data_IF_627974871806
#
_entry.id   IF_627974871806
#
_cell.length_a   1.000
_cell.length_b   1.000
_cell.length_c   1.000
_cell.angle_alpha   90.00
_cell.angle_beta   90.00
_cell.angle_gamma   90.00
#
_symmetry.space_group_name_H-M   'P 1'
#
loop_
_entity.id
_entity.type
_entity.pdbx_description
1 polymer ?
#
# COMPACT_ATOMS: atom_id res chain seq x y z
N UNK A 1 -60.92 -33.94 21.93
CA UNK A 1 -60.49 -32.77 22.60
C UNK A 1 -58.61 -33.11 21.70
N UNK A 2 -58.42 -32.07 22.38
CA UNK A 2 -57.00 -31.28 21.09
C UNK A 2 -55.91 -32.28 20.93
N UNK A 3 -54.99 -31.89 20.09
CA UNK A 3 -54.11 -31.11 20.24
C UNK A 3 -53.38 -31.69 18.80
N UNK A 4 -52.83 -30.56 17.83
CA UNK A 4 -51.25 -30.13 16.89
C UNK A 4 -50.23 -29.63 18.23
N UNK A 5 -49.26 -30.41 17.32
CA UNK A 5 -48.13 -29.20 16.76
C UNK A 5 -46.96 -30.36 16.93
N UNK A 6 -45.91 -29.61 15.97
CA UNK A 6 -44.33 -29.57 16.00
C UNK A 6 -42.95 -30.75 15.65
N UNK A 7 -42.18 -31.10 15.05
CA UNK A 7 -41.96 -30.30 14.36
C UNK A 7 -40.98 -30.54 13.42
N UNK A 8 -40.75 -30.28 12.23
CA UNK A 8 -39.79 -30.39 11.19
C UNK A 8 -38.79 -29.38 11.02
N UNK A 9 -37.34 -29.48 10.61
CA UNK A 9 -36.37 -28.30 10.40
C UNK A 9 -35.76 -28.08 11.73
N UNK A 10 -34.25 -28.31 11.55
CA UNK A 10 -33.29 -27.71 12.89
C UNK A 10 -31.93 -27.70 11.46
N UNK A 11 -31.72 -26.63 10.36
CA UNK A 11 -30.59 -26.51 9.85
C UNK A 11 -29.83 -25.41 10.88
N UNK A 12 -28.66 -26.65 11.34
CA UNK A 12 -27.60 -26.28 12.54
C UNK A 12 -27.54 -24.37 11.73
N UNK A 13 -26.99 -23.23 12.50
CA UNK A 13 -26.62 -22.08 11.91
C UNK A 13 -25.02 -22.52 11.15
N UNK A 14 -25.54 -22.02 9.91
CA UNK A 14 -24.29 -21.48 8.80
C UNK A 14 -23.38 -20.55 9.49
N UNK A 15 -22.16 -21.06 9.70
CA UNK A 15 -20.92 -19.90 10.17
C UNK A 15 -20.77 -18.73 9.50
N UNK A 16 -21.74 -17.76 10.14
CA UNK A 16 -21.52 -16.37 9.98
C UNK A 16 -20.04 -16.28 9.47
N UNK A 17 -20.14 -15.96 8.25
CA UNK A 17 -18.74 -15.69 7.66
C UNK A 17 -18.56 -14.07 7.94
N UNK A 18 -17.17 -14.18 8.84
CA UNK A 18 -16.87 -12.82 8.94
C UNK A 18 -16.73 -11.77 8.05
N UNK A 19 -17.36 -10.86 8.31
CA UNK A 19 -17.67 -9.62 7.48
C UNK A 19 -17.10 -8.59 7.11
N UNK A 20 -15.71 -8.75 7.56
CA UNK A 20 -14.39 -8.34 7.17
C UNK A 20 -13.73 -8.63 6.18
N UNK A 21 -13.66 -9.91 5.41
CA UNK A 21 -12.95 -10.47 4.49
C UNK A 21 -13.90 -10.67 3.17
N UNK A 22 -14.45 -9.95 2.79
CA UNK A 22 -14.81 -10.17 1.16
C UNK A 22 -13.81 -8.88 0.37
N UNK A 23 -12.78 -8.72 0.41
CA UNK A 23 -11.52 -8.01 -0.32
C UNK A 23 -12.15 -8.99 -1.62
N UNK A 24 -12.75 -8.74 -2.38
CA UNK A 24 -12.62 -8.78 -3.69
C UNK A 24 -13.98 -10.54 -3.94
N UNK A 25 -15.03 -10.20 -3.85
CA UNK A 25 -15.91 -11.36 -4.54
C UNK A 25 -15.24 -11.78 -5.86
N UNK A 26 -15.88 -12.64 -6.46
CA UNK A 26 -15.29 -13.28 -7.53
C UNK A 26 -15.56 -12.68 -8.91
N UNK A 27 -14.67 -11.82 -9.04
CA UNK A 27 -14.38 -11.19 -10.69
C UNK A 27 -13.59 -10.61 -11.31
N UNK A 28 -12.62 -9.92 -9.99
CA UNK A 28 -11.39 -9.68 -11.29
C UNK A 28 -10.17 -9.42 -10.41
N UNK A 29 -9.16 -9.75 -10.34
CA UNK A 29 -8.08 -9.90 -9.87
C UNK A 29 -7.00 -8.28 -9.85
N UNK A 30 -7.05 -7.77 -8.90
CA UNK A 30 -6.39 -6.39 -8.75
C UNK A 30 -4.87 -6.95 -9.01
N UNK A 31 -4.16 -6.31 -10.08
CA UNK A 31 -2.43 -6.93 -10.31
C UNK A 31 -1.53 -5.41 -10.62
N UNK A 32 -0.23 -6.40 -10.53
CA UNK A 32 0.71 -5.34 -10.54
C UNK A 32 1.09 -5.15 -12.37
N UNK A 33 1.42 -3.22 -12.45
CA UNK A 33 1.76 -2.32 -13.51
C UNK A 33 3.49 -3.07 -13.76
N UNK A 34 3.38 -3.76 -14.45
CA UNK A 34 4.97 -4.64 -14.70
C UNK A 34 5.77 -3.03 -14.65
N UNK A 35 6.81 -2.76 -13.74
CA UNK A 35 7.67 -1.88 -13.35
C UNK A 35 9.12 -2.45 -13.82
N UNK A 36 9.24 -1.91 -15.00
CA UNK A 36 11.06 -2.68 -15.85
C UNK A 36 12.27 -1.75 -15.89
N UNK A 37 12.60 -1.71 -15.29
CA UNK A 37 14.20 -0.84 -14.66
C UNK A 37 15.41 -1.77 -16.20
N UNK A 38 14.97 -2.71 -16.22
CA UNK A 38 16.37 -3.58 -17.49
C UNK A 38 15.48 -3.42 -18.97
N UNK A 39 14.19 -2.92 -19.40
CA UNK A 39 14.15 -2.77 -21.15
C UNK A 39 14.80 -1.09 -21.64
N UNK A 40 16.23 -1.19 -21.82
CA UNK A 40 16.79 -0.22 -22.32
C UNK A 40 16.82 1.45 -21.34
N UNK A 41 17.78 1.55 -21.43
CA UNK A 41 18.21 2.84 -20.83
C UNK A 41 17.43 4.10 -21.11
N UNK A 42 16.69 4.21 -22.28
CA UNK A 42 15.92 5.27 -22.91
C UNK A 42 14.56 5.18 -22.45
N UNK A 43 13.99 4.34 -21.87
CA UNK A 43 12.52 4.96 -21.45
C UNK A 43 12.05 5.45 -20.17
N UNK A 44 12.65 4.92 -18.90
CA UNK A 44 12.40 6.14 -17.88
C UNK A 44 13.62 6.80 -17.37
N UNK A 45 14.86 6.77 -18.41
CA UNK A 45 15.80 8.15 -18.59
C UNK A 45 14.72 9.18 -18.92
N UNK A 46 14.37 9.49 -19.98
CA UNK A 46 13.99 10.04 -20.79
C UNK A 46 12.68 10.72 -19.67
N UNK A 47 11.83 9.66 -18.67
CA UNK A 47 10.55 10.21 -17.85
C UNK A 47 11.48 10.94 -17.03
N UNK A 48 12.27 10.64 -16.40
CA UNK A 48 13.16 10.91 -14.58
C UNK A 48 13.62 12.86 -15.72
N UNK A 49 13.92 13.01 -16.93
CA UNK A 49 14.25 14.09 -17.08
C UNK A 49 13.18 15.41 -17.12
N UNK A 50 12.27 14.70 -17.23
CA UNK A 50 11.44 16.02 -16.96
C UNK A 50 11.07 16.07 -15.87
N UNK A 51 11.52 15.70 -14.63
CA UNK A 51 11.26 16.27 -13.37
C UNK A 51 12.28 16.86 -13.16
N UNK A 52 13.08 17.43 -13.29
CA UNK A 52 14.27 17.79 -12.91
C UNK A 52 14.41 18.95 -13.66
N UNK A 53 15.77 19.64 -12.47
CA UNK A 53 15.94 21.08 -12.19
C UNK A 53 17.93 20.82 -11.76
N UNK A 54 17.68 19.64 -12.24
CA UNK A 54 19.71 19.83 -11.88
C UNK A 54 20.33 18.21 -12.37
N UNK A 55 20.72 17.59 -12.33
CA UNK A 55 21.51 16.62 -12.87
C UNK A 55 20.92 14.63 -13.17
N UNK A 56 21.99 14.64 -14.03
CA UNK A 56 21.81 12.90 -14.38
C UNK A 56 20.90 11.96 -13.28
N UNK A 57 19.72 10.82 -13.91
CA UNK A 57 19.03 9.73 -12.93
C UNK A 57 19.30 8.87 -13.30
N UNK A 58 20.46 7.87 -11.76
CA UNK A 58 21.31 6.98 -12.63
C UNK A 58 19.77 5.58 -12.40
N UNK A 59 20.55 4.48 -12.79
CA UNK A 59 19.82 3.29 -11.99
C UNK A 59 19.94 3.32 -10.66
N UNK A 60 20.99 3.67 -9.95
CA UNK A 60 22.15 3.87 -8.77
C UNK A 60 21.11 4.37 -7.89
N UNK A 61 20.37 4.99 -8.43
CA UNK A 61 19.37 6.27 -7.63
C UNK A 61 17.65 5.75 -7.75
N UNK A 62 17.80 5.08 -8.17
CA UNK A 62 16.27 4.02 -8.24
C UNK A 62 16.41 2.15 -7.79
N UNK A 63 17.96 2.00 -7.19
CA UNK A 63 17.99 1.43 -6.52
C UNK A 63 17.10 1.11 -4.91
N UNK A 64 16.37 0.07 -4.73
CA UNK A 64 15.69 -0.25 -3.01
C UNK A 64 16.87 -0.91 -2.52
N UNK A 65 17.97 -0.56 -1.50
CA UNK A 65 19.13 -1.52 -0.67
C UNK A 65 18.62 -2.79 -0.17
N UNK A 66 17.65 -2.39 0.87
CA UNK A 66 16.48 -3.08 1.29
C UNK A 66 15.83 -4.53 0.88
N UNK A 67 16.42 -4.80 -0.45
CA UNK A 67 16.25 -6.41 -0.89
C UNK A 67 17.39 -6.89 -0.41
N UNK A 68 18.38 -6.64 0.06
CA UNK A 68 19.73 -7.21 0.09
C UNK A 68 18.93 -7.93 1.35
N UNK A 69 18.05 -7.44 2.33
CA UNK A 69 18.26 -7.63 3.84
C UNK A 69 17.48 -9.14 3.40
N UNK A 70 16.58 -9.35 2.46
CA UNK A 70 14.94 -9.91 2.85
C UNK A 70 15.97 -11.88 1.23
N UNK A 71 17.06 -11.30 0.51
CA UNK A 71 17.79 -11.94 0.07
C UNK A 71 19.13 -12.71 0.92
N UNK A 72 19.23 -12.48 2.28
CA UNK A 72 20.02 -12.84 2.73
C UNK A 72 21.60 -12.22 2.56
N UNK A 73 21.50 -10.94 1.72
CA UNK A 73 23.30 -10.55 1.75
C UNK A 73 23.26 -9.37 2.76
N UNK A 74 24.33 -9.03 3.05
CA UNK A 74 24.78 -7.74 3.78
C UNK A 74 24.53 -6.85 3.25
N UNK A 75 23.84 -5.63 3.68
CA UNK A 75 23.65 -4.48 3.51
C UNK A 75 24.99 -3.42 3.26
N UNK A 76 25.95 -3.69 3.64
CA UNK A 76 27.17 -3.22 3.51
C UNK A 76 27.99 -3.60 2.43
N UNK A 77 27.62 -5.28 1.61
CA UNK A 77 28.70 -5.51 0.67
C UNK A 77 28.75 -4.53 -0.42
N UNK A 78 27.97 -3.87 -0.60
CA UNK A 78 28.26 -3.21 -2.04
C UNK A 78 29.03 -2.03 -2.16
N UNK A 79 30.47 -2.53 -2.16
CA UNK A 79 31.05 -1.31 -2.59
C UNK A 79 30.71 0.36 -3.09
N UNK A 80 31.55 1.42 -2.98
CA UNK A 80 31.84 2.25 -3.84
C UNK A 80 30.95 3.64 -3.06
N UNK A 81 31.73 4.15 -2.00
CA UNK A 81 31.67 5.61 -1.82
C UNK A 81 30.62 5.74 -0.72
N UNK A 82 30.67 6.21 0.54
CA UNK A 82 30.15 6.71 1.68
C UNK A 82 29.96 8.63 1.20
N UNK A 83 29.55 8.86 0.31
CA UNK A 83 29.02 9.69 -0.84
C UNK A 83 27.35 9.99 0.00
N UNK A 84 27.57 10.49 1.51
CA UNK A 84 26.01 11.08 1.53
C UNK A 84 24.84 10.97 0.78
N UNK A 85 24.31 9.72 0.81
CA UNK A 85 23.40 9.48 -0.05
C UNK A 85 22.00 10.07 1.11
N UNK A 86 21.34 11.18 0.44
CA UNK A 86 20.38 11.56 0.77
C UNK A 86 18.88 10.68 0.52
N UNK A 87 18.79 9.93 1.63
CA UNK A 87 18.01 8.99 1.82
C UNK A 87 16.68 9.07 1.97
N UNK A 88 16.44 10.15 2.39
CA UNK A 88 14.84 10.99 2.60
C UNK A 88 15.02 11.96 1.09
N UNK A 89 13.56 11.83 0.66
CA UNK A 89 13.11 12.79 -0.38
C UNK A 89 12.88 14.23 -0.08
N UNK A 90 13.62 15.02 -0.74
CA UNK A 90 13.64 16.76 -0.71
C UNK A 90 12.13 17.24 -1.02
N UNK A 91 12.19 18.10 -0.90
CA UNK A 91 10.65 19.08 -0.38
C UNK A 91 10.43 19.06 -2.32
N UNK A 92 11.49 19.26 -3.12
CA UNK A 92 11.38 19.24 -4.50
C UNK A 92 10.77 18.34 -5.14
N UNK A 93 11.27 17.18 -4.73
CA UNK A 93 10.70 15.94 -5.59
C UNK A 93 9.65 15.23 -4.80
N UNK A 94 9.20 15.80 -3.41
CA UNK A 94 7.51 15.74 -2.94
C UNK A 94 7.09 16.44 -3.58
N UNK A 95 7.34 17.37 -3.96
CA UNK A 95 6.00 18.69 -4.89
C UNK A 95 5.51 17.86 -6.23
N UNK A 96 6.62 17.29 -6.89
CA UNK A 96 6.48 16.79 -8.08
C UNK A 96 5.82 15.65 -8.08
N UNK A 97 6.06 14.59 -7.04
CA UNK A 97 5.29 13.32 -6.59
C UNK A 97 3.82 14.07 -6.45
N UNK A 98 3.59 14.93 -5.88
CA UNK A 98 2.01 15.50 -5.50
C UNK A 98 1.40 16.13 -6.45
N UNK A 99 2.27 17.01 -7.52
CA UNK A 99 1.46 17.57 -8.76
C UNK A 99 1.74 16.46 -9.85
N UNK A 100 2.22 15.84 -9.74
CA UNK A 100 2.55 14.65 -11.34
C UNK A 100 1.85 13.44 -10.84
N UNK A 101 1.97 13.08 -9.92
CA UNK A 101 1.50 11.43 -9.84
C UNK A 101 0.21 11.58 -8.97
N UNK A 102 0.04 12.40 -8.19
CA UNK A 102 -1.08 12.01 -7.31
C UNK A 102 -1.87 13.09 -7.04
N UNK A 103 -3.19 12.98 -7.92
CA UNK A 103 -4.60 13.52 -8.35
C UNK A 103 -6.06 13.46 -7.27
N UNK A 104 -6.19 14.24 -6.25
CA UNK A 104 -6.70 14.12 -5.65
C UNK A 104 -8.54 14.76 -5.88
N UNK A 105 -9.51 13.74 -5.77
CA UNK A 105 -10.86 14.30 -5.94
C UNK A 105 -11.55 14.10 -4.06
N UNK A 106 -12.01 15.23 -4.26
CA UNK A 106 -12.11 15.88 -2.58
C UNK A 106 -13.49 15.36 -2.45
N UNK A 107 -14.79 15.70 -3.64
CA UNK A 107 -15.99 14.85 -3.33
C UNK A 107 -16.50 16.12 -2.69
N UNK A 108 -16.13 17.19 -2.01
CA UNK A 108 -17.04 17.95 -0.70
C UNK A 108 -16.37 17.80 0.18
N UNK A 109 -15.52 17.11 0.59
CA UNK A 109 -15.24 16.33 1.80
C UNK A 109 -13.91 17.89 2.52
N UNK A 110 -14.22 18.31 3.61
CA UNK A 110 -13.95 19.60 3.96
C UNK A 110 -11.76 19.70 3.82
N UNK A 111 -11.37 20.56 3.69
CA UNK A 111 -9.92 21.12 3.40
C UNK A 111 -9.14 20.70 4.43
N UNK A 112 -9.62 20.40 5.66
CA UNK A 112 -8.30 19.52 6.73
C UNK A 112 -8.19 18.31 6.82
N UNK A 113 -9.78 17.56 6.26
CA UNK A 113 -9.67 16.17 6.16
C UNK A 113 -8.71 16.03 4.88
N UNK A 114 -9.11 16.88 3.54
CA UNK A 114 -8.29 16.18 2.65
C UNK A 114 -6.30 16.31 3.03
N UNK A 115 -6.26 17.43 3.05
CA UNK A 115 -4.78 17.71 3.89
C UNK A 115 -3.99 16.34 4.73
N UNK A 116 -5.05 16.07 5.35
CA UNK A 116 -4.55 15.17 6.34
C UNK A 116 -4.10 14.12 5.44
N UNK A 117 -5.28 13.39 4.69
CA UNK A 117 -5.15 12.48 2.98
C UNK A 117 -4.19 12.58 3.00
N UNK A 118 -3.99 13.63 2.03
CA UNK A 118 -2.34 14.12 1.04
C UNK A 118 -1.66 13.99 2.33
N UNK A 119 -0.96 14.32 3.29
CA UNK A 119 0.17 14.33 3.82
C UNK A 119 0.32 12.38 4.37
N UNK A 120 -0.74 12.04 4.77
CA UNK A 120 -0.91 10.63 5.04
C UNK A 120 -0.18 10.03 4.28
N UNK A 121 -0.52 10.18 2.61
CA UNK A 121 -0.24 9.36 1.47
C UNK A 121 1.50 10.06 0.90
N UNK A 122 1.81 11.53 1.19
CA UNK A 122 3.05 11.31 0.16
C UNK A 122 4.16 10.85 1.90
N UNK A 123 3.54 10.60 2.85
CA UNK A 123 4.52 10.71 3.68
C UNK A 123 4.95 9.11 4.09
N UNK A 124 3.99 8.42 2.72
CA UNK A 124 5.10 6.98 2.58
C UNK A 124 6.73 7.26 1.69
N UNK A 125 6.34 8.17 0.94
CA UNK A 125 7.41 7.80 -0.43
C UNK A 125 8.49 8.96 0.57
N UNK A 126 8.02 9.86 1.34
CA UNK A 126 9.12 10.86 1.97
C UNK A 126 10.69 10.33 2.44
N UNK A 127 10.25 9.46 3.08
CA UNK A 127 11.25 8.50 3.34
C UNK A 127 12.49 8.16 3.11
N UNK A 128 11.98 7.72 1.82
CA UNK A 128 13.10 7.18 0.69
C UNK A 128 12.78 7.95 -0.46
N UNK A 129 14.08 8.38 -1.14
CA UNK A 129 14.12 9.32 -2.38
C UNK A 129 14.05 8.07 -3.55
N UNK A 130 15.05 6.98 -3.43
CA UNK A 130 14.71 5.88 -4.46
C UNK A 130 13.14 5.69 -4.55
N UNK A 131 12.39 5.07 -3.83
CA UNK A 131 10.89 4.90 -3.60
C UNK A 131 10.58 5.76 -4.36
N UNK A 132 10.46 7.49 -3.71
CA UNK A 132 10.26 8.73 -4.56
C UNK A 132 9.80 8.40 -5.96
N UNK A 133 10.97 8.64 -6.50
CA UNK A 133 11.45 8.58 -7.60
C UNK A 133 11.12 7.27 -8.68
N UNK A 134 10.61 6.20 -7.86
CA UNK A 134 10.06 5.21 -8.33
C UNK A 134 8.63 5.33 -8.70
N UNK A 135 8.08 5.99 -7.56
CA UNK A 135 6.45 6.13 -7.67
C UNK A 135 6.34 7.13 -9.30
N UNK A 136 7.63 8.18 -9.05
CA UNK A 136 7.42 9.34 -10.15
C UNK A 136 7.45 8.08 -11.82
N UNK A 137 8.00 7.04 -12.04
CA UNK A 137 8.12 6.32 -12.93
C UNK A 137 7.18 5.31 -12.98
N UNK A 138 6.32 5.14 -12.07
CA UNK A 138 5.10 4.34 -11.57
C UNK A 138 3.64 5.10 -12.33
N UNK A 139 2.74 4.40 -12.72
CA UNK A 139 1.24 4.86 -12.91
C UNK A 139 1.23 5.62 -12.04
N UNK A 140 0.19 6.73 -12.40
CA UNK A 140 -0.39 7.97 -11.58
C UNK A 140 -2.01 7.24 -10.44
N UNK A 141 -1.99 8.17 -9.66
CA UNK A 141 -2.52 7.48 -8.57
C UNK A 141 -4.12 8.69 -8.41
N UNK A 142 -5.38 8.07 -8.80
CA UNK A 142 -6.43 8.96 -8.16
C UNK A 142 -6.69 8.32 -7.05
N UNK A 143 -6.07 9.51 -5.88
CA UNK A 143 -7.13 9.39 -4.88
C UNK A 143 -8.30 10.10 -4.39
N UNK A 144 -9.05 9.36 -4.23
CA UNK A 144 -10.94 9.67 -3.90
C UNK A 144 -11.31 9.52 -2.75
N UNK A 145 -11.23 10.80 -2.15
CA UNK A 145 -12.55 10.60 -0.59
C UNK A 145 -13.76 10.23 -1.13
N UNK A 146 -13.82 9.47 -0.25
CA UNK A 146 -15.23 9.30 -0.09
C UNK A 146 -16.15 9.74 1.01
N UNK A 147 -17.36 10.48 0.80
CA UNK A 147 -18.14 11.02 1.87
C UNK A 147 -18.66 9.92 2.69
N UNK A 148 -19.20 9.97 4.01
CA UNK A 148 -19.68 9.47 4.70
C UNK A 148 -20.80 8.94 4.59
N UNK A 149 -20.59 7.43 4.38
CA UNK A 149 -21.98 6.36 4.35
C UNK A 149 -22.14 6.23 2.50
N UNK A 150 -21.27 6.82 1.78
CA UNK A 150 -21.14 6.17 0.36
C UNK A 150 -20.31 5.47 -0.02
N UNK A 151 -20.69 4.26 -1.07
CA UNK A 151 -20.02 3.49 -1.88
C UNK A 151 -19.17 3.60 -2.93
N UNK A 152 -17.79 3.29 -2.60
CA UNK A 152 -16.68 3.22 -3.15
C UNK A 152 -16.99 3.23 -4.79
N UNK A 153 -18.17 2.02 -5.11
CA UNK A 153 -18.23 1.84 -6.55
C UNK A 153 -19.08 2.97 -7.24
N UNK A 154 -19.49 4.28 -6.51
CA UNK A 154 -20.41 5.02 -7.19
C UNK A 154 -18.96 5.56 -7.63
N UNK A 155 -17.77 5.71 -7.61
CA UNK A 155 -16.59 6.82 -7.72
C UNK A 155 -15.55 5.53 -8.47
N UNK A 156 -16.10 4.59 -9.54
CA UNK A 156 -15.61 3.72 -10.36
C UNK A 156 -14.62 2.17 -9.73
N UNK A 157 -14.64 2.30 -8.24
CA UNK A 157 -14.12 1.06 -7.71
C UNK A 157 -15.09 -0.04 -8.63
N UNK A 158 -14.32 -0.86 -8.57
CA UNK A 158 -15.22 -2.78 -9.03
C UNK A 158 -16.37 -2.70 -8.17
N UNK A 159 -17.27 -3.96 -9.01
CA UNK A 159 -18.82 -4.01 -8.17
C UNK A 159 -18.27 -4.72 -6.97
N UNK A 160 -17.75 -5.62 -6.92
CA UNK A 160 -17.34 -6.34 -6.12
C UNK A 160 -16.67 -6.00 -4.69
N UNK A 161 -16.10 -4.94 -4.65
CA UNK A 161 -15.39 -3.71 -3.80
C UNK A 161 -16.20 -4.21 -2.42
N UNK A 162 -15.74 -4.05 -1.54
CA UNK A 162 -16.67 -4.44 0.05
C UNK A 162 -17.06 -3.13 0.31
N UNK A 163 -18.30 -2.62 0.45
CA UNK A 163 -18.92 -1.82 0.91
C UNK A 163 -18.57 -0.96 1.98
N UNK A 164 -18.28 -1.95 3.19
CA UNK A 164 -17.55 -1.43 4.20
C UNK A 164 -16.15 -1.28 4.76
N UNK A 165 -14.91 -1.49 3.53
CA UNK A 165 -13.88 -1.25 3.46
C UNK A 165 -13.27 0.21 3.96
N UNK A 166 -12.49 0.54 4.86
CA UNK A 166 -12.22 2.11 5.13
C UNK A 166 -11.14 2.89 4.42
N UNK A 167 -10.68 1.88 3.66
CA UNK A 167 -9.55 2.59 2.25
C UNK A 167 -9.31 1.55 1.50
N UNK A 168 -9.58 1.56 -0.04
CA UNK A 168 -8.79 0.57 -1.03
C UNK A 168 -8.09 1.08 -2.06
N UNK A 169 -6.83 0.41 -1.81
CA UNK A 169 -6.32 0.68 -3.49
C UNK A 169 -6.39 -0.47 -4.36
N UNK A 170 -6.70 0.08 -5.42
CA UNK A 170 -7.05 -0.59 -6.41
C UNK A 170 -6.36 -0.52 -8.12
N UNK A 171 -5.81 -1.07 -8.77
CA UNK A 171 -5.21 -1.61 -9.97
C UNK A 171 -5.48 -2.05 -10.72
N UNK A 172 -5.94 -2.06 -11.89
CA UNK A 172 -5.83 -2.95 -13.47
C UNK A 172 -4.94 -2.44 -14.04
N UNK A 173 -3.95 -3.09 -14.92
CA UNK A 173 -2.77 -2.57 -15.31
C UNK A 173 -2.89 -2.32 -17.31
N UNK A 174 -4.00 -2.21 -17.51
CA UNK A 174 -4.97 -1.41 -18.65
C UNK A 174 -5.41 -0.21 -18.60
N UNK A 175 -5.45 0.17 -17.00
CA UNK A 175 -6.39 1.32 -16.92
C UNK A 175 -5.24 3.06 -16.62
N UNK A 176 -5.89 4.09 -17.23
CA UNK A 176 -4.68 4.76 -17.27
C UNK A 176 -4.37 5.57 -15.79
N UNK A 177 -4.92 5.72 -14.89
CA UNK A 177 -4.91 5.69 -13.67
C UNK A 177 -4.85 4.71 -12.44
N UNK A 178 -4.31 4.18 -11.13
CA UNK A 178 -4.79 3.61 -10.07
C UNK A 178 -5.17 4.18 -9.29
N UNK A 179 -5.93 3.37 -8.67
CA UNK A 179 -7.19 4.29 -7.96
C UNK A 179 -6.73 3.85 -6.59
N UNK A 180 -7.08 4.84 -5.45
CA UNK A 180 -6.70 5.15 -4.13
C UNK A 180 -8.10 5.62 -3.25
N UNK A 181 -8.81 5.11 -2.04
CA UNK A 181 -10.05 5.32 -1.85
C UNK A 181 -9.75 5.65 -0.57
N UNK A 182 -10.33 6.50 -0.36
CA UNK A 182 -10.23 6.94 1.41
C UNK A 182 -11.90 7.21 1.85
N UNK A 183 -12.54 6.69 2.68
CA UNK A 183 -13.23 6.81 3.53
C UNK A 183 -13.34 8.34 4.78
N UNK A 184 -13.92 9.66 4.44
CA UNK A 184 -13.51 10.71 4.96
C UNK A 184 -13.39 10.26 6.81
N UNK A 185 -14.52 9.58 7.04
CA UNK A 185 -15.00 9.12 8.55
C UNK A 185 -13.38 8.74 9.06
N UNK A 186 -12.81 8.05 8.56
CA UNK A 186 -11.61 7.11 8.84
C UNK A 186 -10.06 7.98 8.89
N UNK A 187 -10.02 9.08 7.46
CA UNK A 187 -8.81 9.84 7.48
C UNK A 187 -8.08 10.68 9.18
N UNK A 188 -9.12 10.92 9.85
CA UNK A 188 -8.55 11.63 10.97
C UNK A 188 -8.52 10.52 12.08
N UNK A 189 -9.40 9.42 12.69
CA UNK A 189 -9.17 8.76 13.53
C UNK A 189 -8.09 7.54 13.26
N UNK A 190 -7.88 6.88 12.14
CA UNK A 190 -7.13 6.11 11.73
C UNK A 190 -5.96 6.77 10.88
N UNK A 191 -4.82 7.54 11.14
CA UNK A 191 -4.27 8.36 10.57
C UNK A 191 -3.42 6.85 9.88
N UNK A 192 -3.14 5.90 10.19
CA UNK A 192 -2.32 4.74 9.64
C UNK A 192 -3.03 4.04 8.50
N UNK A 193 -4.04 4.37 8.04
CA UNK A 193 -5.17 4.13 6.98
C UNK A 193 -4.36 4.82 5.63
N UNK A 194 -3.84 5.94 5.55
CA UNK A 194 -3.10 6.77 4.28
C UNK A 194 -1.82 5.86 3.54
N UNK A 195 -1.26 5.46 5.29
CA UNK A 195 -0.02 4.44 4.97
C UNK A 195 -0.48 3.29 4.43
N UNK A 196 -1.08 2.73 4.63
CA UNK A 196 -1.56 1.15 4.52
C UNK A 196 -2.13 0.98 3.18
N UNK A 197 -3.15 1.71 2.45
CA UNK A 197 -3.53 2.01 1.16
C UNK A 197 -2.37 3.00 0.17
N UNK A 198 -1.60 3.27 0.61
CA UNK A 198 -0.20 3.98 -0.32
C UNK A 198 0.69 3.30 -0.42
N UNK A 199 1.09 2.06 0.52
CA UNK A 199 1.50 0.89 0.72
C UNK A 199 1.58 -0.41 -0.46
N UNK A 200 0.28 -0.78 -0.42
CA UNK A 200 -0.65 -0.90 -1.66
C UNK A 200 0.21 -0.77 -2.95
N UNK A 201 -0.27 0.37 -3.08
CA UNK A 201 0.21 1.58 -4.57
C UNK A 201 1.78 0.64 -4.28
N UNK A 202 2.58 1.42 -3.41
CA UNK A 202 3.98 1.01 -3.65
C UNK A 202 4.53 -0.29 -4.04
N UNK A 203 3.81 -1.61 -3.81
CA UNK A 203 3.92 -2.84 -3.49
C UNK A 203 3.63 -2.91 -5.81
N UNK A 204 2.47 -2.39 -5.74
CA UNK A 204 2.17 -3.57 -6.60
C UNK A 204 2.03 -2.00 -8.13
N UNK A 205 2.71 -0.97 -7.86
CA UNK A 205 3.22 -0.10 -8.84
C UNK A 205 4.74 0.64 -8.84
N UNK A 206 5.07 0.36 -7.97
CA UNK A 206 6.73 0.80 -7.23
C UNK A 206 7.79 0.37 -7.26
N UNK A 207 7.20 -1.57 -7.00
CA UNK A 207 8.49 -2.70 -7.37
C UNK A 207 8.42 -3.16 -8.06
N UNK A 208 9.41 -3.80 -8.42
CA UNK A 208 9.69 -4.95 -9.73
C UNK A 208 8.92 -6.18 -9.20
N UNK A 209 8.73 -6.97 -10.70
CA UNK A 209 8.33 -8.21 -10.02
C UNK A 209 9.33 -9.26 -9.42
N UNK A 210 10.73 -9.13 -9.84
CA UNK A 210 11.38 -10.11 -9.19
C UNK A 210 11.31 -9.04 -7.10
N UNK A 211 11.23 -8.13 -7.15
CA UNK A 211 11.24 -7.49 -5.64
C UNK A 211 10.05 -8.18 -5.53
N UNK A 212 8.82 -8.19 -5.63
CA UNK A 212 7.73 -8.45 -5.73
C UNK A 212 7.64 -10.22 -4.62
N UNK A 213 8.49 -11.16 -5.96
CA UNK A 213 8.77 -12.50 -5.64
C UNK A 213 9.40 -12.48 -4.47
N UNK A 214 10.36 -12.27 -3.98
CA UNK A 214 10.98 -12.15 -2.94
C UNK A 214 10.41 -11.85 -1.92
N UNK A 215 9.52 -10.87 -1.79
CA UNK A 215 8.57 -10.56 -0.69
C UNK A 215 7.41 -11.50 -0.37
N UNK A 216 6.90 -12.16 -1.09
CA UNK A 216 6.42 -13.19 -1.39
C UNK A 216 6.56 -14.76 -1.28
N UNK A 217 8.38 -14.89 -1.56
CA UNK A 217 9.01 -15.89 -1.18
C UNK A 217 9.26 -16.11 0.53
N UNK A 218 9.72 -15.00 1.11
CA UNK A 218 9.86 -14.51 2.84
C UNK A 218 8.49 -14.70 3.20
N UNK A 219 7.61 -14.14 2.54
CA UNK A 219 6.13 -14.40 3.58
C UNK A 219 4.79 -15.75 3.41
N UNK A 220 5.27 -16.01 2.01
CA UNK A 220 4.34 -17.29 1.86
C UNK A 220 4.23 -18.38 2.82
N UNK A 221 5.30 -18.96 3.87
CA UNK A 221 4.90 -19.75 4.46
C UNK A 221 4.57 -19.19 5.83
N UNK A 222 4.08 -18.37 6.48
CA UNK A 222 3.36 -17.74 7.54
C UNK A 222 2.25 -17.41 6.47
N UNK A 223 2.16 -16.61 5.59
CA UNK A 223 0.73 -16.13 4.94
C UNK A 223 -0.31 -16.96 4.05
N UNK A 224 -0.25 -17.26 3.78
CA UNK A 224 0.03 -18.83 2.48
C UNK A 224 -0.95 -18.11 1.80
N UNK A 225 -1.42 -16.91 1.12
CA UNK A 225 -1.92 -16.28 0.24
C UNK A 225 -1.20 -15.00 -0.31
N UNK A 226 -1.16 -14.70 -1.20
CA UNK A 226 -1.07 -14.07 -1.79
C UNK A 226 -1.36 -12.44 -1.44
N UNK A 227 -2.99 -12.32 -1.28
CA UNK A 227 -3.97 -11.40 -0.62
C UNK A 227 -3.18 -10.96 0.51
N UNK A 228 -3.32 -12.02 1.21
CA UNK A 228 -2.70 -11.92 2.86
C UNK A 228 -1.53 -11.23 2.98
N UNK A 229 -0.14 -11.57 2.38
CA UNK A 229 1.28 -10.98 1.83
C UNK A 229 1.12 -9.77 1.27
N UNK A 230 0.33 -9.37 0.87
CA UNK A 230 -0.18 -8.14 0.31
C UNK A 230 -0.65 -7.22 1.61
N UNK A 231 -1.85 -7.57 2.02
CA UNK A 231 -2.10 -6.77 3.56
C UNK A 231 -1.07 -6.72 4.93
N UNK A 232 -0.11 -8.04 4.79
CA UNK A 232 0.63 -8.16 5.82
C UNK A 232 2.13 -7.14 5.68
N UNK A 233 2.48 -6.66 3.99
CA UNK A 233 2.94 -5.68 3.60
C UNK A 233 2.62 -4.41 4.22
N UNK A 234 1.48 -3.94 3.69
CA UNK A 234 0.75 -2.74 4.43
C UNK A 234 0.85 -3.03 5.74
N UNK A 235 0.41 -3.52 6.55
CA UNK A 235 0.34 -3.29 8.56
C UNK A 235 1.67 -3.28 8.80
N UNK A 236 2.68 -3.99 8.34
CA UNK A 236 4.53 -3.98 8.46
C UNK A 236 4.53 -1.98 8.68
N UNK A 237 3.98 -1.85 7.36
CA UNK A 237 4.05 -0.42 6.98
C UNK A 237 3.72 0.81 8.02
N UNK A 238 2.31 0.53 8.21
CA UNK A 238 1.66 1.38 9.29
C UNK A 238 2.39 1.20 10.63
N UNK A 239 3.36 -0.02 10.91
CA UNK A 239 3.87 0.09 12.21
C UNK A 239 5.34 0.33 12.18
N UNK A 240 6.26 0.57 10.85
CA UNK A 240 7.31 1.40 10.26
C UNK A 240 7.08 3.29 10.78
N UNK A 241 5.61 3.46 10.43
CA UNK A 241 5.20 4.72 10.83
C UNK A 241 4.84 5.62 12.25
N UNK A 242 4.70 4.51 13.35
CA UNK A 242 4.55 4.34 14.51
C UNK A 242 2.59 4.70 14.62
N UNK A 243 2.42 3.83 13.88
CA UNK A 243 0.41 3.49 13.84
C UNK A 243 0.34 3.52 15.41
N UNK A 244 -0.51 3.73 16.14
CA UNK A 244 -1.24 3.80 17.59
C UNK A 244 -2.40 2.94 16.79
N UNK A 245 -2.73 1.74 17.38
CA UNK A 245 -3.99 0.55 17.16
C UNK A 245 -4.79 1.15 18.38
N UNK A 246 -6.08 1.15 18.31
CA UNK A 246 -7.09 1.03 19.23
C UNK A 246 -6.68 -0.39 19.73
N UNK A 247 -7.95 -0.54 20.67
CA UNK A 247 -8.18 -2.19 21.13
C UNK A 247 -9.01 -3.12 20.28
N UNK A 248 -9.55 -2.25 19.25
CA UNK A 248 -10.54 -3.09 18.42
C UNK A 248 -9.80 -3.20 17.19
N UNK A 249 -8.71 -2.08 17.14
CA UNK A 249 -7.53 -2.63 15.58
C UNK A 249 -6.89 -3.94 16.10
N UNK A 250 -6.63 -4.11 17.20
CA UNK A 250 -5.91 -4.98 17.83
C UNK A 250 -6.62 -6.40 17.88
N UNK A 251 -8.02 -6.30 18.40
CA UNK A 251 -8.70 -7.61 18.07
C UNK A 251 -9.64 -7.88 16.90
N UNK A 252 -8.82 -7.02 16.12
CA UNK A 252 -9.41 -7.12 14.85
C UNK A 252 -9.58 -8.92 14.31
N UNK A 253 -10.40 -9.52 13.86
CA UNK A 253 -10.43 -10.82 13.33
C UNK A 253 -9.51 -11.35 12.36
N UNK A 254 -9.45 -12.66 11.85
CA UNK A 254 -8.35 -13.37 11.13
C UNK A 254 -6.98 -12.42 11.04
N UNK A 255 -6.03 -11.87 9.90
CA UNK A 255 -5.09 -11.24 9.73
C UNK A 255 -4.31 -10.04 10.29
N UNK A 256 -5.42 -9.34 10.66
CA UNK A 256 -5.39 -8.09 10.72
C UNK A 256 -4.82 -7.90 12.29
N UNK A 257 -5.61 -8.15 13.17
CA UNK A 257 -5.33 -8.42 14.48
C UNK A 257 -4.34 -8.94 14.87
N UNK A 258 -4.15 -10.16 14.07
CA UNK A 258 -2.84 -10.94 14.45
C UNK A 258 -1.16 -10.49 13.74
N UNK A 259 -1.79 -10.17 12.92
CA UNK A 259 -0.43 -9.25 12.41
C UNK A 259 -0.20 -7.80 13.03
N UNK A 260 -0.80 -7.29 13.66
CA UNK A 260 -0.62 -6.17 14.70
C UNK A 260 -0.33 -6.74 16.04
N UNK A 261 -0.33 -8.01 16.58
CA UNK A 261 -0.03 -8.29 17.56
C UNK A 261 1.57 -8.82 17.70
N UNK A 262 1.30 -9.47 16.34
CA UNK A 262 2.75 -10.59 16.02
C UNK A 262 3.95 -9.12 15.38
N UNK A 263 3.71 -7.97 16.07
CA UNK A 263 4.49 -7.15 15.19
C UNK A 263 5.80 -7.12 16.50
N UNK A 264 7.22 -7.35 15.96
CA UNK A 264 8.07 -7.39 16.32
C UNK A 264 9.46 -6.36 15.77
N UNK A 265 9.79 -5.04 16.09
CA UNK A 265 11.27 -4.47 15.68
C UNK A 265 12.22 -4.80 15.11
N UNK A 266 12.47 -6.13 15.51
CA UNK A 266 13.62 -7.33 15.36
C UNK A 266 13.62 -8.30 14.19
N UNK A 267 11.96 -8.37 13.71
CA UNK A 267 11.88 -9.15 12.75
C UNK A 267 12.79 -8.63 11.27
N UNK A 268 13.11 -9.74 11.11
CA UNK A 268 13.88 -9.31 9.34
C UNK A 268 12.52 -8.94 8.17
N UNK A 269 11.91 -8.79 8.45
CA UNK A 269 10.77 -8.06 7.85
C UNK A 269 10.34 -7.03 8.18
N UNK A 270 10.46 -7.02 9.31
CA UNK A 270 10.47 -5.13 9.70
C UNK A 270 11.42 -4.49 9.63
N UNK A 271 12.49 -5.34 9.87
CA UNK A 271 13.85 -4.23 9.05
C UNK A 271 13.84 -4.00 8.15
N UNK A 272 13.67 -4.74 7.25
CA UNK A 272 13.34 -4.76 5.86
C UNK A 272 12.11 -3.22 5.71
N UNK A 273 11.10 -3.23 5.72
CA UNK A 273 10.08 -2.55 5.68
C UNK A 273 10.40 -0.96 6.31
N UNK A 274 11.72 -1.03 7.40
CA UNK A 274 11.67 -0.04 7.60
C UNK A 274 13.09 0.72 6.79
N UNK A 275 14.26 -0.21 6.38
CA UNK A 275 14.96 0.45 5.52
C UNK A 275 14.74 0.60 4.06
N UNK A 276 13.30 -0.05 3.81
CA UNK A 276 12.35 0.46 2.23
C UNK A 276 11.66 1.44 2.57
N UNK A 277 11.18 1.74 3.56
CA UNK A 277 9.87 3.14 3.48
C UNK A 277 10.75 4.21 3.87
N UNK A 278 12.34 4.13 5.01
CA UNK A 278 12.80 4.99 5.81
C UNK A 278 14.30 4.60 6.37
N UNK A 279 15.31 4.87 5.20
CA UNK A 279 16.35 4.08 5.43
C UNK A 279 16.97 5.26 6.02
N UNK A 280 17.61 5.11 7.06
CA UNK A 280 18.96 6.17 8.00
C UNK A 280 20.41 5.67 7.63
#
# INVERSE_FOLDING_TARGET
MAFWHRGRAGAGPSAAGSAWDEFVGDGESREATSFDLQSGRTRWETRMARHRSGRPTSRVDLALPAFTLIRGGDLFERGGSTRTRRWASDASLLEVFRSEQLRVVDNGVDRTTVGLAVEGLVRVVAGNAALCRRMLLAKPIRAILIPRGSDFRLFGFPRHTNPRSAGIFWNRPEDAEALLGLREEYVKPKPWLMIHEMTHAVHLLGLTSEERADIERLLMPVYRSRIWVEEAVAIYAERVFGAQYTEDDMNAPGLYGKTRRDWDPQHVFSLFMRMLLMPR
#
